data_IF_020330135186
#
_entry.id   IF_020330135186
#
_cell.length_a   1.000
_cell.length_b   1.000
_cell.length_c   1.000
_cell.angle_alpha   90.00
_cell.angle_beta   90.00
_cell.angle_gamma   90.00
#
_symmetry.space_group_name_H-M   'P 1'
#
loop_
_entity.id
_entity.type
_entity.pdbx_description
1 polymer ?
#
# COMPACT_ATOMS: atom_id res chain seq x y z
N UNK A 1 -13.10 -5.89 -2.97
CA UNK A 1 -11.85 -4.95 -3.18
C UNK A 1 -11.35 -4.53 -1.81
N UNK A 2 -10.50 -4.57 -1.10
CA UNK A 2 -10.24 -4.23 0.23
C UNK A 2 -9.13 -3.14 -0.01
N UNK A 3 -9.74 -1.16 0.40
CA UNK A 3 -8.55 -0.71 0.42
C UNK A 3 -7.99 0.02 2.22
N UNK A 4 -7.08 0.08 2.26
CA UNK A 4 -6.15 0.38 3.37
C UNK A 4 -5.51 1.25 3.03
N UNK A 5 -5.87 2.70 4.52
CA UNK A 5 -4.54 3.78 4.49
C UNK A 5 -3.37 4.12 5.22
N UNK A 6 -2.82 1.95 5.39
CA UNK A 6 -2.18 1.96 6.47
C UNK A 6 -2.62 1.97 7.91
N UNK A 7 -1.20 1.59 8.77
CA UNK A 7 -1.71 1.77 9.93
C UNK A 7 -1.48 0.16 10.85
N UNK A 8 -1.05 0.06 11.92
CA UNK A 8 -1.30 -1.35 12.65
C UNK A 8 -2.68 -1.96 12.75
N UNK A 9 -3.54 -1.43 12.72
CA UNK A 9 -5.05 -2.26 12.54
C UNK A 9 -5.13 -2.28 11.11
N UNK A 10 -4.94 -1.39 9.68
CA UNK A 10 -5.33 -1.59 8.65
C UNK A 10 -4.79 -3.25 8.54
N UNK A 11 -3.33 -3.14 8.71
CA UNK A 11 -2.07 -3.99 8.10
C UNK A 11 -2.72 -5.42 8.26
N UNK A 12 -2.97 -6.42 9.06
CA UNK A 12 -3.32 -8.02 9.45
C UNK A 12 -4.53 -7.83 8.30
N UNK A 13 -5.68 -6.68 8.00
CA UNK A 13 -6.74 -6.40 7.72
C UNK A 13 -6.22 -7.26 6.14
N UNK A 14 -5.50 -6.37 5.23
CA UNK A 14 -5.10 -6.00 3.79
C UNK A 14 -4.43 -7.42 3.61
N UNK A 15 -3.36 -7.70 4.61
CA UNK A 15 -2.73 -8.55 4.34
C UNK A 15 -3.37 -10.15 4.07
N UNK A 16 -4.08 -10.47 4.98
CA UNK A 16 -5.33 -11.73 4.76
C UNK A 16 -6.02 -11.64 3.43
N UNK A 17 -6.78 -10.57 3.10
CA UNK A 17 -7.34 -10.05 1.68
C UNK A 17 -5.88 -10.32 0.94
N UNK A 18 -4.93 -9.85 0.57
CA UNK A 18 -3.90 -9.90 -0.38
C UNK A 18 -4.01 -11.43 -0.75
N UNK A 19 -3.35 -12.24 0.75
CA UNK A 19 -3.26 -13.94 0.83
C UNK A 19 -4.98 -14.57 0.18
N UNK A 20 -5.56 -14.08 0.31
CA UNK A 20 -6.70 -14.62 -0.27
C UNK A 20 -6.84 -14.35 -1.72
N UNK A 21 -6.39 -13.63 -1.85
CA UNK A 21 -6.45 -13.40 -3.71
C UNK A 21 -7.64 -12.21 -3.73
N UNK A 22 -7.92 -11.65 -2.66
CA UNK A 22 -9.55 -10.08 -2.83
C UNK A 22 -8.25 -9.16 -3.68
N UNK A 23 -8.90 -8.48 -4.67
CA UNK A 23 -8.01 -7.17 -4.93
C UNK A 23 -7.90 -6.22 -3.69
N UNK A 24 -6.41 -5.75 -3.85
CA UNK A 24 -5.95 -4.86 -2.61
C UNK A 24 -5.13 -3.91 -2.93
N UNK A 25 -5.55 -2.68 -2.01
CA UNK A 25 -5.01 -1.04 -2.74
C UNK A 25 -4.60 -1.06 -0.98
N UNK A 26 -3.04 -0.52 -0.82
CA UNK A 26 -2.98 0.25 -0.18
C UNK A 26 -2.56 2.17 -0.47
N UNK A 27 -2.89 3.16 -0.01
CA UNK A 27 -2.90 4.31 0.10
C UNK A 27 -1.93 5.11 0.98
N UNK A 28 -0.60 5.34 1.05
CA UNK A 28 0.29 6.45 1.17
C UNK A 28 -0.14 7.71 1.23
N UNK A 29 -0.33 8.75 2.41
CA UNK A 29 -0.50 9.44 2.34
C UNK A 29 0.84 10.59 2.62
N UNK A 30 1.95 10.12 2.99
CA UNK A 30 3.05 10.90 3.68
C UNK A 30 4.48 10.82 2.37
N UNK A 31 4.73 11.73 2.13
CA UNK A 31 6.38 11.67 1.44
C UNK A 31 7.18 10.53 2.21
N UNK A 32 7.58 10.31 3.66
CA UNK A 32 7.96 9.25 3.88
C UNK A 32 7.08 7.98 4.34
N UNK A 33 7.31 7.09 4.00
CA UNK A 33 5.90 6.00 4.22
C UNK A 33 6.68 5.24 5.35
N UNK A 34 5.41 4.83 5.88
CA UNK A 34 5.53 3.86 7.16
C UNK A 34 5.55 2.47 6.95
N UNK A 35 6.11 2.04 8.23
CA UNK A 35 6.96 0.54 8.05
C UNK A 35 5.66 -0.72 7.24
N UNK A 36 4.56 -0.03 8.22
CA UNK A 36 3.10 -1.23 7.63
C UNK A 36 3.47 -1.28 6.24
N UNK A 37 3.11 -0.01 5.85
CA UNK A 37 2.93 0.47 4.04
C UNK A 37 4.19 -0.57 3.70
N UNK A 38 5.63 0.03 3.70
CA UNK A 38 6.51 -0.45 3.04
C UNK A 38 6.20 -2.35 2.92
N UNK A 39 5.96 -2.55 4.18
CA UNK A 39 5.87 -4.17 4.10
C UNK A 39 4.36 -4.53 3.47
N UNK A 40 3.72 -4.35 3.16
CA UNK A 40 2.21 -4.19 2.86
C UNK A 40 2.44 -4.24 1.14
N UNK A 41 3.33 -3.44 0.70
CA UNK A 41 3.59 -3.19 -1.07
C UNK A 41 3.96 -4.33 -1.52
N UNK A 42 4.57 -5.28 -1.14
CA UNK A 42 4.87 -6.51 -0.87
C UNK A 42 3.74 -7.51 -1.52
N UNK A 43 2.93 -7.41 -0.85
CA UNK A 43 1.28 -8.23 -0.84
C UNK A 43 0.43 -7.74 -1.64
N UNK A 44 0.03 -6.61 -1.73
CA UNK A 44 -0.95 -5.51 -2.13
C UNK A 44 -0.56 -6.06 -3.42
N UNK A 45 -1.99 -5.56 -4.20
CA UNK A 45 -2.19 -5.39 -6.03
C UNK A 45 -1.23 -4.75 -6.16
N UNK A 46 -1.92 -3.20 -5.90
CA UNK A 46 -1.29 -1.71 -6.26
C UNK A 46 -0.80 -0.78 -4.47
N UNK A 47 -0.31 0.19 -4.82
CA UNK A 47 0.16 1.39 -3.48
C UNK A 47 -0.25 2.63 -4.60
N UNK A 48 -1.22 2.96 -3.85
CA UNK A 48 -1.34 4.57 -4.17
C UNK A 48 -0.75 5.53 -3.50
N UNK A 49 0.18 6.33 -3.71
CA UNK A 49 0.90 7.20 -3.40
C UNK A 49 0.34 8.83 -3.77
N UNK A 50 0.25 9.46 -2.61
CA UNK A 50 0.24 11.07 -2.43
C UNK A 50 1.26 11.88 -2.90
N UNK A 51 2.16 11.32 -2.70
CA UNK A 51 3.95 12.54 -2.89
C UNK A 51 5.27 11.69 -4.19
N UNK A 52 4.74 11.98 -5.12
CA UNK A 52 5.62 11.61 -6.35
C UNK A 52 7.62 11.34 -5.01
N UNK A 53 7.48 12.09 -4.04
CA UNK A 53 8.83 11.70 -3.33
C UNK A 53 8.62 10.34 -2.35
N UNK A 54 7.14 9.69 -2.98
CA UNK A 54 7.14 8.32 -1.90
C UNK A 54 7.15 7.34 -3.05
N UNK A 55 7.01 7.24 -4.18
CA UNK A 55 7.03 6.19 -5.60
C UNK A 55 8.80 5.30 -5.28
N UNK A 56 9.88 5.93 -4.80
CA UNK A 56 11.07 5.59 -4.94
C UNK A 56 11.01 4.01 -3.60
N UNK A 57 10.37 4.07 -2.58
CA UNK A 57 10.11 3.40 -1.26
C UNK A 57 9.03 2.13 -1.88
N UNK A 58 8.48 2.00 -2.68
CA UNK A 58 7.60 1.04 -3.69
C UNK A 58 7.94 0.09 -4.46
N UNK A 59 7.41 -1.05 -5.15
CA UNK A 59 7.91 -1.59 -6.34
C UNK A 59 7.14 -0.62 -7.66
N UNK A 60 7.74 -0.22 -8.31
CA UNK A 60 7.54 0.62 -9.66
C UNK A 60 6.25 0.15 -10.23
N UNK A 61 6.17 -0.91 -10.43
CA UNK A 61 5.24 -1.79 -11.32
C UNK A 61 3.70 -1.71 -10.74
N UNK A 62 3.69 -1.35 -9.34
CA UNK A 62 2.43 -1.99 -8.81
C UNK A 62 1.91 -0.54 -7.91
N UNK A 63 2.97 0.71 -7.98
CA UNK A 63 3.14 2.01 -7.32
C UNK A 63 1.65 2.91 -8.42
N UNK A 64 1.07 3.85 -7.88
CA UNK A 64 0.36 4.17 -8.95
C UNK A 64 0.25 5.61 -8.06
N UNK A 65 0.29 7.34 -8.88
CA UNK A 65 0.56 8.80 -8.10
C UNK A 65 -1.17 8.83 -7.64
N UNK A 66 -1.66 9.28 -6.67
CA UNK A 66 -3.14 9.37 -6.82
C UNK A 66 -3.41 10.88 -6.42
N UNK A 67 -2.30 11.43 -6.08
CA UNK A 67 -2.47 13.09 -5.44
C UNK A 67 -2.19 13.64 -4.09
#
# INVERSE_FOLDING_TARGET
MVIGTGGYVAGPVLYAAAKLNVPTIVHEQNSIPGITNKFLSKYVDKVAVAFEAAKPFFPEAKTVFAG
#
